data_IF_821607153102
#
_entry.id   IF_821607153102
#
_cell.length_a   1.000
_cell.length_b   1.000
_cell.length_c   1.000
_cell.angle_alpha   90.00
_cell.angle_beta   90.00
_cell.angle_gamma   90.00
#
_symmetry.space_group_name_H-M   'P 1'
#
loop_
_entity.id
_entity.type
_entity.pdbx_description
1 polymer ?
#
# COMPACT_ATOMS: atom_id res chain seq x y z
N UNK A 1 0.69 -70.69 -16.19
CA UNK A 1 0.58 -69.65 -16.21
C UNK A 1 1.81 -69.64 -17.35
N UNK A 2 1.26 -68.77 -18.71
CA UNK A 2 2.24 -68.41 -19.83
C UNK A 2 3.07 -67.41 -19.92
N UNK A 3 4.78 -67.46 -20.21
CA UNK A 3 5.35 -66.91 -19.76
C UNK A 3 5.93 -66.03 -21.40
N UNK A 4 4.42 -65.31 -21.72
CA UNK A 4 4.48 -64.70 -23.21
C UNK A 4 4.81 -62.90 -22.80
N UNK A 5 4.02 -62.89 -21.43
CA UNK A 5 4.04 -61.22 -21.45
C UNK A 5 5.53 -61.39 -20.17
N UNK A 6 6.67 -60.44 -20.83
CA UNK A 6 7.95 -60.26 -20.21
C UNK A 6 8.25 -59.03 -20.41
N UNK A 7 9.04 -58.04 -19.57
CA UNK A 7 10.29 -57.08 -19.92
C UNK A 7 10.93 -56.92 -20.65
N UNK A 8 11.02 -55.96 -21.32
CA UNK A 8 12.36 -55.33 -22.38
C UNK A 8 13.54 -55.11 -21.32
N UNK A 9 14.58 -56.18 -21.10
CA UNK A 9 15.50 -55.71 -20.67
C UNK A 9 16.61 -55.29 -21.70
N UNK A 10 16.55 -55.43 -22.76
CA UNK A 10 17.25 -54.67 -23.77
C UNK A 10 16.80 -54.08 -24.76
N UNK A 11 16.93 -52.60 -24.95
CA UNK A 11 16.04 -52.09 -26.22
C UNK A 11 16.80 -52.87 -27.45
N UNK A 12 16.05 -52.15 -28.64
CA UNK A 12 16.00 -52.38 -30.23
C UNK A 12 17.49 -51.66 -30.52
N UNK A 13 18.45 -52.73 -31.00
CA UNK A 13 19.72 -51.50 -31.57
C UNK A 13 19.53 -51.39 -32.73
N UNK A 14 18.98 -49.91 -32.77
CA UNK A 14 19.62 -49.00 -34.28
C UNK A 14 20.09 -49.31 -35.18
N UNK A 15 19.91 -50.07 -36.11
CA UNK A 15 21.21 -50.36 -37.14
C UNK A 15 20.91 -50.70 -38.33
N UNK A 16 22.11 -51.41 -39.38
CA UNK A 16 21.89 -52.20 -40.58
C UNK A 16 20.92 -53.58 -40.17
N UNK A 17 20.90 -54.03 -39.10
CA UNK A 17 19.75 -55.43 -39.06
C UNK A 17 18.41 -55.07 -38.09
N UNK A 18 18.60 -54.06 -37.31
CA UNK A 18 17.21 -53.78 -36.68
C UNK A 18 16.52 -52.63 -36.65
N UNK A 19 15.61 -52.10 -37.32
CA UNK A 19 14.40 -50.73 -37.00
C UNK A 19 15.70 -49.74 -38.10
N UNK A 20 17.40 -50.36 -38.36
CA UNK A 20 17.18 -48.83 -39.43
C UNK A 20 17.46 -49.08 -40.65
N UNK A 21 17.79 -48.19 -41.52
CA UNK A 21 17.47 -48.30 -42.63
C UNK A 21 18.75 -49.22 -43.49
N UNK A 22 18.32 -50.77 -43.28
CA UNK A 22 18.94 -51.74 -43.97
C UNK A 22 19.01 -51.79 -45.35
N UNK A 23 20.38 -51.89 -46.13
CA UNK A 23 20.67 -51.42 -47.18
C UNK A 23 20.27 -52.26 -47.96
N UNK A 24 19.14 -53.24 -47.83
CA UNK A 24 18.57 -54.62 -48.44
C UNK A 24 18.00 -53.92 -49.61
N UNK A 25 18.24 -52.56 -50.69
CA UNK A 25 17.67 -52.14 -51.65
C UNK A 25 17.41 -50.84 -50.78
N UNK A 26 17.28 -49.48 -51.82
CA UNK A 26 16.08 -48.11 -51.50
C UNK A 26 14.52 -48.68 -51.60
N UNK A 27 14.17 -48.69 -50.59
CA UNK A 27 12.35 -48.80 -50.86
C UNK A 27 11.85 -47.65 -51.69
N UNK A 28 10.93 -47.72 -52.44
CA UNK A 28 9.98 -47.06 -53.01
C UNK A 28 8.85 -46.74 -52.14
N UNK A 29 8.68 -47.20 -50.72
CA UNK A 29 7.44 -46.42 -49.76
C UNK A 29 8.15 -45.19 -49.04
N UNK A 30 7.09 -44.22 -49.21
CA UNK A 30 7.64 -42.87 -48.44
C UNK A 30 5.86 -43.15 -47.50
N UNK A 31 6.29 -42.22 -46.08
CA UNK A 31 5.15 -41.67 -45.51
C UNK A 31 5.06 -40.78 -46.15
N UNK A 32 3.39 -39.79 -45.64
CA UNK A 32 3.09 -39.15 -45.87
C UNK A 32 3.98 -37.66 -44.72
N UNK A 33 4.82 -38.47 -44.09
CA UNK A 33 5.51 -37.21 -43.45
C UNK A 33 6.76 -37.09 -43.90
N UNK A 34 7.42 -37.61 -44.68
CA UNK A 34 8.27 -37.90 -45.60
C UNK A 34 8.33 -37.43 -47.07
N UNK A 35 7.36 -36.57 -46.90
CA UNK A 35 7.27 -35.44 -48.02
C UNK A 35 7.81 -33.97 -48.08
N UNK A 36 8.78 -33.82 -48.24
CA UNK A 36 9.40 -32.53 -48.64
C UNK A 36 8.78 -31.13 -48.12
N UNK A 37 8.96 -31.12 -46.48
CA UNK A 37 8.40 -29.92 -45.74
C UNK A 37 9.77 -28.98 -45.43
N UNK A 38 10.04 -27.84 -45.18
CA UNK A 38 10.43 -27.23 -44.36
C UNK A 38 12.05 -27.21 -45.08
N UNK A 39 12.04 -27.20 -46.71
CA UNK A 39 13.22 -27.51 -47.51
C UNK A 39 14.24 -26.27 -47.20
N UNK A 40 13.82 -24.89 -46.77
CA UNK A 40 14.52 -23.76 -46.43
C UNK A 40 14.77 -23.46 -44.79
N UNK A 41 16.47 -23.81 -44.27
CA UNK A 41 16.43 -23.53 -42.86
C UNK A 41 16.45 -21.95 -43.06
N UNK A 42 16.16 -21.49 -41.58
CA UNK A 42 16.57 -20.53 -40.95
C UNK A 42 17.46 -19.91 -40.37
N UNK A 43 18.82 -18.97 -41.25
CA UNK A 43 20.08 -18.48 -40.58
C UNK A 43 19.16 -17.14 -39.01
N UNK A 44 20.11 -17.36 -38.72
CA UNK A 44 20.32 -16.22 -37.89
C UNK A 44 20.34 -14.72 -38.57
N UNK A 45 19.71 -13.66 -38.19
CA UNK A 45 19.89 -12.51 -38.91
C UNK A 45 20.69 -11.70 -38.11
N UNK A 46 21.06 -10.65 -38.30
CA UNK A 46 21.93 -9.37 -36.92
C UNK A 46 20.99 -9.11 -35.92
N UNK A 47 21.23 -8.94 -34.77
CA UNK A 47 20.24 -8.32 -33.99
C UNK A 47 19.26 -9.96 -33.73
N UNK A 48 19.88 -11.39 -33.69
CA UNK A 48 18.76 -12.24 -33.29
C UNK A 48 20.22 -13.36 -32.45
N UNK A 49 21.20 -12.94 -32.03
CA UNK A 49 22.53 -12.97 -31.75
C UNK A 49 23.56 -13.99 -32.40
N UNK A 50 23.62 -13.26 -33.48
CA UNK A 50 24.10 -14.16 -34.81
C UNK A 50 25.73 -14.33 -33.81
N UNK A 51 26.42 -15.41 -34.10
CA UNK A 51 27.47 -16.11 -33.52
C UNK A 51 28.72 -15.04 -33.87
N UNK A 52 28.78 -13.97 -34.60
CA UNK A 52 29.42 -12.85 -34.52
C UNK A 52 29.36 -11.43 -33.96
N UNK A 53 27.98 -11.34 -33.42
CA UNK A 53 27.74 -10.67 -31.94
C UNK A 53 27.86 -11.15 -31.00
N UNK A 54 27.67 -12.71 -31.03
CA UNK A 54 27.64 -13.13 -29.74
C UNK A 54 29.52 -13.13 -29.18
N UNK A 55 30.16 -13.14 -30.19
CA UNK A 55 31.94 -13.08 -29.99
C UNK A 55 32.28 -11.64 -29.53
N UNK A 56 31.15 -10.54 -30.17
CA UNK A 56 32.12 -9.19 -29.90
C UNK A 56 30.99 -8.50 -28.75
N UNK A 57 30.13 -9.73 -27.73
CA UNK A 57 29.47 -9.24 -26.16
C UNK A 57 29.99 -9.47 -25.51
N UNK A 58 30.10 -8.77 -24.18
CA UNK A 58 30.67 -8.85 -22.80
C UNK A 58 29.40 -9.88 -22.39
N UNK A 59 29.48 -11.27 -22.53
CA UNK A 59 27.92 -11.46 -22.27
C UNK A 59 27.97 -11.69 -20.22
N UNK A 60 29.06 -11.79 -19.63
CA UNK A 60 29.12 -11.17 -18.66
C UNK A 60 28.65 -9.83 -17.85
N UNK A 61 28.74 -9.05 -18.54
CA UNK A 61 28.43 -7.89 -18.29
C UNK A 61 26.95 -7.55 -17.97
N UNK A 62 26.17 -7.52 -19.20
CA UNK A 62 24.66 -7.65 -19.66
C UNK A 62 24.29 -8.75 -18.56
N UNK A 63 24.70 -9.92 -18.06
CA UNK A 63 24.24 -10.78 -16.96
C UNK A 63 23.90 -10.42 -15.63
N UNK A 64 24.98 -9.61 -15.15
CA UNK A 64 25.20 -8.52 -13.79
C UNK A 64 24.68 -7.79 -13.84
N UNK A 65 24.69 -6.67 -15.20
CA UNK A 65 23.43 -5.25 -15.17
C UNK A 65 22.11 -6.07 -15.46
N UNK A 66 21.42 -7.13 -16.19
CA UNK A 66 20.26 -7.50 -16.12
C UNK A 66 20.06 -7.98 -14.76
N UNK A 67 20.65 -8.60 -13.95
CA UNK A 67 20.58 -9.10 -12.91
C UNK A 67 20.39 -7.69 -11.84
N UNK A 68 21.30 -6.80 -11.45
CA UNK A 68 20.82 -5.87 -10.93
C UNK A 68 19.47 -4.90 -11.19
N UNK A 69 19.17 -5.13 -12.58
CA UNK A 69 17.77 -4.21 -12.88
C UNK A 69 16.57 -5.45 -12.20
N UNK A 70 16.99 -7.15 -12.21
CA UNK A 70 15.36 -7.66 -12.00
C UNK A 70 15.70 -7.70 -10.77
N UNK A 71 16.55 -7.42 -9.66
CA UNK A 71 16.78 -7.43 -7.80
C UNK A 71 16.26 -5.95 -7.77
N UNK A 72 16.64 -4.91 -8.15
CA UNK A 72 16.12 -3.69 -7.64
C UNK A 72 14.30 -3.77 -8.16
N UNK A 73 14.35 -3.91 -8.98
CA UNK A 73 12.48 -3.98 -9.40
C UNK A 73 11.79 -4.86 -8.87
N UNK A 74 12.60 -6.28 -8.12
CA UNK A 74 11.88 -7.20 -7.29
C UNK A 74 11.55 -6.47 -5.71
N UNK A 75 12.82 -5.85 -5.40
CA UNK A 75 12.71 -5.34 -4.25
C UNK A 75 11.89 -4.06 -4.07
N UNK A 76 11.49 -3.14 -4.63
CA UNK A 76 10.48 -2.15 -5.01
C UNK A 76 8.86 -2.97 -4.82
N UNK A 77 8.69 -4.22 -6.22
CA UNK A 77 7.65 -5.11 -5.73
C UNK A 77 7.53 -5.77 -4.42
N UNK A 78 8.39 -5.62 -3.50
CA UNK A 78 8.01 -6.52 -2.29
C UNK A 78 8.16 -5.64 -1.41
N UNK A 79 8.64 -4.60 -1.36
CA UNK A 79 8.09 -3.10 -0.66
C UNK A 79 7.19 -2.46 -0.69
N UNK A 80 6.53 -2.38 -1.88
CA UNK A 80 5.28 -1.98 -1.97
C UNK A 80 4.21 -3.24 -1.85
N UNK A 81 4.68 -4.31 -2.03
CA UNK A 81 3.53 -5.25 -1.22
C UNK A 81 3.66 -5.21 0.47
N UNK A 82 5.03 -5.45 0.96
CA UNK A 82 5.13 -4.96 1.99
C UNK A 82 4.44 -4.18 3.00
N UNK A 83 3.75 -2.76 2.54
CA UNK A 83 3.11 -1.98 3.29
C UNK A 83 1.42 -2.44 3.73
N UNK A 84 1.15 -3.28 3.34
CA UNK A 84 -0.07 -3.74 3.35
C UNK A 84 0.25 -4.85 4.41
N UNK A 85 1.64 -5.74 5.15
CA UNK A 85 1.40 -6.81 6.10
C UNK A 85 2.77 -5.75 7.07
N UNK A 86 3.01 -5.17 7.39
CA UNK A 86 3.03 -4.17 8.45
C UNK A 86 2.33 -3.33 9.46
N UNK A 87 1.52 -4.15 9.74
CA UNK A 87 0.92 -4.37 11.22
C UNK A 87 0.66 -5.72 11.77
N UNK A 88 1.46 -6.41 11.24
CA UNK A 88 1.52 -8.13 12.18
C UNK A 88 2.77 -8.40 12.07
N UNK A 89 3.59 -8.37 13.68
CA UNK A 89 4.30 -10.00 14.03
C UNK A 89 5.94 -9.51 13.68
N UNK A 90 6.33 -8.27 14.05
CA UNK A 90 7.88 -8.32 14.40
C UNK A 90 8.12 -8.50 16.24
N UNK A 91 8.01 -10.05 16.33
CA UNK A 91 9.15 -9.76 17.02
C UNK A 91 10.44 -10.19 17.53
N UNK A 92 11.28 -9.60 18.10
CA UNK A 92 12.45 -9.85 18.22
C UNK A 92 12.82 -9.14 19.44
N UNK A 93 14.20 -9.85 20.48
CA UNK A 93 14.76 -9.65 21.01
C UNK A 93 15.40 -8.64 20.79
N UNK A 94 15.82 -7.20 22.17
CA UNK A 94 16.68 -7.41 23.80
C UNK A 94 17.87 -7.44 22.88
N UNK A 95 18.67 -6.65 23.61
CA UNK A 95 18.91 -5.66 23.66
C UNK A 95 19.27 -4.91 22.44
N UNK A 96 20.01 -3.83 22.21
CA UNK A 96 20.10 -2.33 23.23
C UNK A 96 20.04 -1.14 22.72
N UNK A 97 19.87 -0.10 22.68
CA UNK A 97 20.09 1.66 22.82
C UNK A 97 19.16 2.51 23.24
N UNK A 98 19.20 2.68 24.50
CA UNK A 98 18.76 3.80 25.68
C UNK A 98 19.10 4.90 24.86
N UNK A 99 18.43 5.95 24.21
CA UNK A 99 18.49 7.00 23.66
C UNK A 99 17.78 8.31 24.49
N UNK A 100 17.94 9.21 25.74
CA UNK A 100 16.70 9.65 26.50
C UNK A 100 16.25 11.09 25.63
N UNK A 101 15.09 10.63 25.72
CA UNK A 101 14.24 11.61 25.92
C UNK A 101 14.43 13.37 25.62
N UNK A 102 14.41 13.96 24.86
CA UNK A 102 14.72 15.27 24.64
C UNK A 102 12.99 15.19 24.43
N UNK A 103 12.22 16.13 25.27
CA UNK A 103 10.75 17.00 24.83
C UNK A 103 10.95 18.22 24.70
N UNK A 104 11.11 18.80 23.71
CA UNK A 104 11.15 19.99 23.69
C UNK A 104 9.63 20.12 22.67
N UNK A 105 8.96 21.54 23.32
CA UNK A 105 7.87 22.20 23.04
C UNK A 105 7.94 23.89 22.66
N UNK A 106 8.54 24.22 22.17
CA UNK A 106 8.38 25.40 21.80
C UNK A 106 8.90 25.91 20.53
N UNK A 107 9.04 26.67 19.50
CA UNK A 107 7.60 27.27 19.05
C UNK A 107 7.58 27.86 17.65
N UNK A 108 6.41 28.33 16.87
CA UNK A 108 6.31 28.17 15.57
C UNK A 108 5.11 29.39 15.59
N UNK A 109 5.88 30.61 16.20
CA UNK A 109 5.28 31.87 15.64
C UNK A 109 5.05 31.99 14.17
N UNK A 110 4.06 32.46 13.57
CA UNK A 110 3.97 32.80 12.07
C UNK A 110 3.76 34.30 11.76
N UNK A 111 4.99 34.82 11.73
CA UNK A 111 5.53 36.09 11.92
C UNK A 111 4.69 37.23 11.28
N UNK A 112 3.94 38.22 11.53
CA UNK A 112 3.29 39.07 10.86
C UNK A 112 3.94 40.08 10.08
N UNK A 113 3.31 40.54 8.87
CA UNK A 113 3.52 41.28 7.76
C UNK A 113 1.89 41.25 7.14
N UNK A 114 1.16 42.02 6.93
CA UNK A 114 1.62 43.73 6.85
C UNK A 114 0.34 44.78 7.08
N UNK A 115 0.64 45.77 7.24
CA UNK A 115 0.16 47.13 7.25
C UNK A 115 0.36 47.68 5.68
N UNK A 116 -1.30 48.38 5.24
CA UNK A 116 -1.19 49.72 3.92
C UNK A 116 -2.60 49.09 3.77
N UNK A 117 -3.12 50.38 3.68
CA UNK A 117 -3.32 51.69 4.49
C UNK A 117 -4.63 52.31 4.21
N UNK A 118 -4.95 53.82 4.83
CA UNK A 118 -5.44 54.68 4.20
C UNK A 118 -5.20 56.39 5.17
N UNK A 119 -5.28 57.09 4.41
CA UNK A 119 -4.52 58.28 5.07
C UNK A 119 -5.96 59.71 5.22
N UNK A 120 -5.29 60.95 5.22
CA UNK A 120 -6.05 61.66 5.61
C UNK A 120 -5.52 62.97 6.73
N UNK A 121 -4.64 64.28 6.22
CA UNK A 121 -4.03 65.31 6.78
C UNK A 121 -4.74 66.37 7.02
N UNK A 122 -5.15 66.84 7.95
CA UNK A 122 -4.32 68.70 8.52
C UNK A 122 -5.06 68.96 9.39
N UNK A 123 -4.80 70.46 9.92
CA UNK A 123 -3.89 72.00 9.76
C UNK A 123 -4.05 72.22 11.10
N UNK A 124 -2.75 73.21 11.13
CA UNK A 124 -2.35 74.07 11.89
C UNK A 124 -2.38 74.37 13.41
N UNK A 125 -1.57 75.26 14.13
CA UNK A 125 -1.28 75.87 15.63
C UNK A 125 -2.30 76.60 16.48
N UNK A 126 -2.49 76.82 17.79
CA UNK A 126 -2.91 78.11 18.52
C UNK A 126 -3.00 77.89 19.32
N UNK A 127 -2.66 78.46 20.92
CA UNK A 127 -2.37 78.36 22.01
C UNK A 127 -4.11 78.93 22.81
N UNK A 128 -4.08 78.68 24.07
CA UNK A 128 -4.81 79.05 25.54
C UNK A 128 -6.31 78.90 25.55
N UNK A 129 -6.57 77.58 25.73
CA UNK A 129 -7.77 77.13 26.89
C UNK A 129 -7.28 75.95 27.08
N UNK A 130 -6.65 75.08 27.51
CA UNK A 130 -6.31 73.20 27.29
C UNK A 130 -7.04 72.39 28.48
N UNK A 131 -7.25 73.82 29.86
CA UNK A 131 -7.56 72.78 31.14
C UNK A 131 -8.65 72.21 31.53
N UNK A 132 -10.14 73.00 30.59
CA UNK A 132 -11.32 72.44 31.33
C UNK A 132 -11.84 71.26 30.33
N UNK A 133 -11.47 71.57 29.36
CA UNK A 133 -11.70 70.58 27.98
C UNK A 133 -11.48 68.67 28.51
N UNK A 134 -10.09 68.70 29.12
CA UNK A 134 -9.66 66.94 29.46
C UNK A 134 -10.40 66.76 30.91
N UNK A 135 -10.90 67.52 31.61
CA UNK A 135 -11.96 67.11 32.54
C UNK A 135 -13.37 66.70 31.90
N UNK A 136 -13.71 66.98 31.50
CA UNK A 136 -15.08 66.46 30.61
C UNK A 136 -14.65 65.16 29.25
N UNK A 137 -13.08 64.93 28.73
CA UNK A 137 -12.74 64.25 28.26
C UNK A 137 -12.31 62.83 29.22
N UNK A 138 -11.95 63.68 30.12
CA UNK A 138 -11.41 62.15 31.09
C UNK A 138 -12.92 61.46 31.98
N UNK A 139 -14.08 62.61 31.83
CA UNK A 139 -15.39 61.78 32.48
C UNK A 139 -15.83 61.34 31.45
N UNK A 140 -16.10 61.50 30.22
CA UNK A 140 -16.65 60.98 29.15
C UNK A 140 -15.90 59.46 28.61
N UNK A 141 -14.17 59.48 29.00
CA UNK A 141 -13.11 58.43 28.78
C UNK A 141 -13.47 57.23 29.84
N UNK A 142 -13.81 57.08 31.28
CA UNK A 142 -14.44 56.64 32.32
C UNK A 142 -15.65 56.17 32.40
N UNK A 143 -16.54 56.88 31.16
CA UNK A 143 -17.93 56.53 31.49
C UNK A 143 -17.83 55.60 29.97
N UNK A 144 -17.07 55.87 29.13
CA UNK A 144 -17.13 54.85 27.69
C UNK A 144 -16.19 53.67 28.43
N UNK A 145 -15.86 53.50 28.81
CA UNK A 145 -14.48 52.43 29.88
C UNK A 145 -15.46 51.46 30.78
N UNK A 146 -16.29 52.41 31.34
CA UNK A 146 -17.79 51.27 32.24
C UNK A 146 -18.46 51.06 31.64
N UNK A 147 -18.73 51.75 30.37
CA UNK A 147 -19.91 51.22 29.49
C UNK A 147 -19.65 50.18 28.38
N UNK A 148 -18.24 50.09 28.03
CA UNK A 148 -17.88 49.36 27.01
C UNK A 148 -18.12 47.81 28.05
N UNK A 149 -17.14 47.95 29.47
CA UNK A 149 -17.19 46.87 30.12
C UNK A 149 -18.46 46.18 30.35
N UNK A 150 -19.35 46.87 30.55
CA UNK A 150 -20.95 46.80 30.96
C UNK A 150 -21.79 46.20 29.44
N UNK A 151 -21.58 47.02 28.53
CA UNK A 151 -21.50 46.26 27.59
C UNK A 151 -21.31 44.85 26.95
N UNK A 152 -19.99 44.63 27.37
CA UNK A 152 -19.41 43.14 26.92
C UNK A 152 -19.76 42.12 28.33
N UNK A 153 -19.53 42.50 29.20
CA UNK A 153 -20.31 41.52 30.67
C UNK A 153 -22.05 41.21 29.84
N UNK A 154 -22.71 42.03 29.56
CA UNK A 154 -24.33 42.02 28.70
C UNK A 154 -24.01 41.42 27.44
N UNK A 155 -22.71 41.38 26.60
CA UNK A 155 -22.87 40.49 25.59
C UNK A 155 -22.63 39.29 26.38
N UNK A 156 -21.65 38.72 26.79
CA UNK A 156 -20.95 37.87 27.59
C UNK A 156 -22.35 37.16 28.03
N UNK A 157 -23.15 37.62 28.92
CA UNK A 157 -24.49 37.05 29.50
C UNK A 157 -25.49 36.43 28.76
N UNK A 158 -25.36 37.41 27.43
CA UNK A 158 -26.53 36.82 25.87
C UNK A 158 -26.24 35.73 25.20
N UNK A 159 -24.78 35.87 24.94
CA UNK A 159 -24.11 34.70 23.88
C UNK A 159 -24.23 33.62 25.05
N UNK A 160 -23.81 33.56 26.75
CA UNK A 160 -24.08 32.27 27.03
C UNK A 160 -26.04 32.08 27.48
N UNK A 161 -26.99 32.64 27.47
CA UNK A 161 -28.34 33.16 27.56
C UNK A 161 -28.59 32.22 26.69
N UNK A 162 -27.67 32.56 24.97
CA UNK A 162 -28.39 32.20 23.84
C UNK A 162 -27.72 30.50 23.24
N UNK A 163 -26.50 30.27 24.06
CA UNK A 163 -25.85 29.13 24.62
C UNK A 163 -26.88 28.23 24.83
N UNK A 164 -27.19 28.53 26.14
CA UNK A 164 -28.17 27.43 26.65
C UNK A 164 -29.25 27.23 26.56
N UNK A 165 -30.05 28.75 25.96
CA UNK A 165 -31.03 28.08 25.12
C UNK A 165 -30.65 27.11 23.53
N UNK A 166 -29.41 27.10 22.77
CA UNK A 166 -29.04 25.99 22.14
C UNK A 166 -28.86 24.87 22.25
N UNK A 167 -28.48 24.68 23.58
CA UNK A 167 -28.34 23.19 24.16
C UNK A 167 -29.45 22.41 24.71
N UNK A 168 -30.46 23.53 25.52
CA UNK A 168 -31.72 23.16 26.12
C UNK A 168 -32.70 22.67 24.73
N UNK A 169 -32.36 23.55 23.73
CA UNK A 169 -33.68 23.69 22.61
C UNK A 169 -33.53 22.07 21.67
N UNK A 170 -32.17 21.64 21.69
CA UNK A 170 -32.66 20.37 20.74
C UNK A 170 -33.03 19.12 21.53
N UNK A 171 -34.34 18.37 21.00
CA UNK A 171 -34.69 17.35 21.84
C UNK A 171 -34.12 16.17 21.34
N UNK A 172 -33.50 16.02 20.68
CA UNK A 172 -32.59 14.62 20.05
C UNK A 172 -31.40 14.68 21.26
N UNK A 173 -30.84 15.78 21.98
CA UNK A 173 -29.76 16.12 23.37
C UNK A 173 -30.19 15.99 24.36
N UNK A 174 -31.10 16.40 24.88
CA UNK A 174 -32.25 16.16 25.96
C UNK A 174 -32.89 15.12 26.46
N UNK A 175 -33.04 13.87 25.30
CA UNK A 175 -33.03 12.94 25.53
C UNK A 175 -32.33 11.53 25.34
N UNK A 176 -30.99 11.49 26.32
CA UNK A 176 -30.28 10.48 25.86
C UNK A 176 -30.90 9.09 26.34
N UNK A 177 -32.13 8.53 25.08
CA UNK A 177 -31.74 6.75 24.87
C UNK A 177 -30.90 6.64 24.13
N UNK A 178 -30.01 6.11 25.43
CA UNK A 178 -29.13 5.37 25.29
C UNK A 178 -29.69 4.22 24.00
N UNK A 179 -28.67 4.24 23.08
CA UNK A 179 -28.51 3.17 22.03
C UNK A 179 -27.80 2.03 22.29
N UNK A 180 -26.94 2.07 23.49
CA UNK A 180 -26.57 1.03 23.71
C UNK A 180 -27.52 -0.56 23.60
N UNK A 181 -27.32 -0.96 22.81
CA UNK A 181 -27.85 -2.37 22.24
C UNK A 181 -27.92 -3.31 23.08
N UNK A 182 -28.77 -3.27 23.78
CA UNK A 182 -28.93 -4.12 25.50
C UNK A 182 -28.61 -5.49 25.48
N UNK A 183 -28.34 -6.53 24.12
CA UNK A 183 -28.51 -7.55 23.58
C UNK A 183 -28.03 -7.56 22.09
N UNK A 184 -27.08 -7.91 22.05
CA UNK A 184 -26.31 -8.06 20.24
C UNK A 184 -27.24 -9.30 19.84
N UNK A 185 -27.66 -9.34 18.81
CA UNK A 185 -28.17 -10.46 17.67
C UNK A 185 -27.15 -11.95 17.74
N UNK A 186 -25.86 -11.36 17.87
CA UNK A 186 -24.84 -11.64 18.03
C UNK A 186 -24.58 -12.70 19.43
N UNK A 187 -25.18 -12.05 19.95
CA UNK A 187 -24.69 -12.53 22.00
C UNK A 187 -25.22 -13.73 22.20
N UNK A 188 -25.99 -14.16 21.93
CA UNK A 188 -26.66 -16.02 22.32
C UNK A 188 -25.78 -16.86 21.46
N UNK A 189 -24.51 -16.79 20.67
CA UNK A 189 -24.19 -17.61 19.68
C UNK A 189 -22.56 -17.95 20.86
N UNK A 190 -22.85 -19.57 20.95
CA UNK A 190 -22.13 -20.34 21.47
C UNK A 190 -20.75 -19.90 21.58
N UNK A 191 -20.41 -19.74 19.95
CA UNK A 191 -18.84 -19.92 19.93
C UNK A 191 -18.24 -18.43 18.90
N UNK A 192 -17.82 -17.52 19.66
CA UNK A 192 -17.29 -16.58 18.84
C UNK A 192 -16.05 -16.70 17.81
N UNK A 193 -15.97 -15.45 16.81
CA UNK A 193 -14.07 -14.99 16.78
C UNK A 193 -14.02 -16.48 16.04
N UNK A 194 -14.09 -17.54 15.91
CA UNK A 194 -13.42 -18.87 15.52
C UNK A 194 -11.95 -18.90 14.85
N UNK A 195 -11.72 -18.02 13.50
CA UNK A 195 -11.41 -17.70 12.39
C UNK A 195 -10.51 -16.90 12.99
N UNK A 196 -11.06 -15.88 13.82
CA UNK A 196 -9.62 -14.39 14.36
C UNK A 196 -8.23 -14.75 14.36
N UNK A 197 -7.92 -14.34 13.38
CA UNK A 197 -6.17 -14.82 13.51
C UNK A 197 -5.65 -15.82 11.82
N UNK A 198 -6.33 -16.67 11.42
CA UNK A 198 -5.84 -17.75 10.95
C UNK A 198 -5.41 -17.25 9.25
N UNK A 199 -3.93 -17.41 9.54
CA UNK A 199 -2.88 -17.13 8.61
C UNK A 199 -3.85 -17.48 7.18
N UNK A 200 -3.64 -16.78 5.94
CA UNK A 200 -3.81 -17.29 4.78
C UNK A 200 -2.78 -17.86 4.13
N UNK A 201 -2.98 -19.45 3.54
CA UNK A 201 -1.42 -20.35 3.47
C UNK A 201 -1.08 -19.67 2.68
N UNK A 202 0.14 -20.05 2.82
CA UNK A 202 1.76 -18.83 1.88
C UNK A 202 1.72 -19.56 0.87
N UNK A 203 2.13 -18.90 -0.03
CA UNK A 203 2.41 -19.09 -1.55
C UNK A 203 3.68 -20.24 -2.14
N UNK A 204 3.42 -21.18 -1.78
CA UNK A 204 4.55 -22.03 -1.56
C UNK A 204 5.00 -23.07 -3.05
N UNK A 205 5.99 -23.83 -3.36
CA UNK A 205 5.83 -24.77 -4.27
C UNK A 205 5.89 -26.09 -3.26
N UNK A 206 6.12 -27.10 -3.51
CA UNK A 206 5.78 -28.47 -3.13
C UNK A 206 6.38 -29.61 -4.35
N UNK A 207 7.47 -29.95 -4.57
CA UNK A 207 7.87 -31.11 -5.53
C UNK A 207 7.43 -32.58 -4.73
N UNK A 208 5.98 -32.44 -4.53
CA UNK A 208 5.50 -33.63 -4.59
C UNK A 208 4.29 -33.73 -4.84
N UNK A 209 3.58 -35.12 -5.97
CA UNK A 209 2.87 -34.83 -6.78
C UNK A 209 1.29 -35.22 -6.26
N UNK A 210 1.16 -35.52 -4.52
CA UNK A 210 0.05 -35.62 -3.79
C UNK A 210 0.13 -34.49 -2.90
N UNK A 211 1.14 -34.41 -1.86
CA UNK A 211 0.89 -33.24 -1.08
C UNK A 211 1.10 -31.85 -1.37
N UNK A 212 1.05 -31.89 -2.96
CA UNK A 212 1.24 -30.18 -3.20
C UNK A 212 -0.02 -29.78 -2.90
N UNK A 213 -0.40 -28.09 -3.01
CA UNK A 213 -1.43 -27.85 -2.99
C UNK A 213 -2.32 -27.60 -4.28
N UNK A 214 -1.35 -27.86 -5.69
CA UNK A 214 -2.43 -27.77 -6.62
C UNK A 214 -3.09 -29.38 -6.33
N UNK A 215 -2.22 -30.25 -5.97
CA UNK A 215 -3.27 -31.84 -5.86
C UNK A 215 -4.18 -32.09 -4.91
N UNK A 216 -4.20 -31.10 -3.66
CA UNK A 216 -5.31 -31.30 -2.89
C UNK A 216 -6.26 -30.27 -3.29
N UNK A 217 -6.03 -28.84 -4.01
CA UNK A 217 -7.12 -28.45 -4.84
C UNK A 217 -7.58 -29.33 -5.88
N UNK A 218 -7.17 -30.02 -6.52
CA UNK A 218 -7.50 -30.99 -7.65
C UNK A 218 -8.56 -32.63 -6.65
N UNK A 219 -8.21 -32.97 -6.00
CA UNK A 219 -8.92 -33.85 -5.36
C UNK A 219 -10.51 -33.02 -4.78
N UNK A 220 -10.17 -31.80 -3.78
CA UNK A 220 -11.59 -30.91 -3.12
C UNK A 220 -12.29 -30.67 -4.59
N UNK A 221 -11.87 -30.29 -5.39
CA UNK A 221 -12.76 -30.04 -7.05
C UNK A 221 -13.24 -30.99 -7.58
N UNK A 222 -12.78 -32.37 -7.76
CA UNK A 222 -13.18 -33.49 -8.67
C UNK A 222 -13.21 -35.04 -7.88
N UNK A 223 -13.29 -34.76 -6.73
CA UNK A 223 -13.59 -35.55 -5.48
C UNK A 223 -14.51 -34.89 -4.51
N UNK A 224 -15.72 -35.56 -4.17
CA UNK A 224 -16.76 -35.16 -2.83
C UNK A 224 -16.84 -35.76 -1.85
#
# INVERSE_FOLDING_TARGET
MTTAARPTWAPAKGGNEQGGTRIFGPSQKYSSRDIAAHTTLKPRKEGQDTQDELQRRNLRDELEDRERRHFSSKEDRERRKGGHLLLEGARRDVEDRIIPRSVDADDADVGAQTDDSDDDEDDDDGDDEEALLAELERLRREKAEQKEREEREMQEEELKAKEEQLMRGNPLLNNPTSFTVKRRWDDDVVFKNQARGETKTPKRFINDTIRSDFHRKFLHKYMK
#
